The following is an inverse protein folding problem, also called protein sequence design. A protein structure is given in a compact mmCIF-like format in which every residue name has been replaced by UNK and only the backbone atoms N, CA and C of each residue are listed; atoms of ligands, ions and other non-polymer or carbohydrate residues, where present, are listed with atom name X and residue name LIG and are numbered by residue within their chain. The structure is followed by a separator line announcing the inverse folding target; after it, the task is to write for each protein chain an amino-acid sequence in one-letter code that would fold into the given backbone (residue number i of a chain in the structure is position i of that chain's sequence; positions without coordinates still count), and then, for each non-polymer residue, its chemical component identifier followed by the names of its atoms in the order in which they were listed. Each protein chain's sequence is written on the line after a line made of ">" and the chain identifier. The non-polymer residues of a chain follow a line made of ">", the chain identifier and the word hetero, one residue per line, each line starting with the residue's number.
data_IF_261987471949
#
_entry.id   IF_261987471949
#
_cell.length_a   1.000
_cell.length_b   1.000
_cell.length_c   1.000
_cell.angle_alpha   90.00
_cell.angle_beta   90.00
_cell.angle_gamma   90.00
#
_symmetry.space_group_name_H-M   'P 1'
#
loop_
_entity.id
_entity.type
_entity.pdbx_description
1 polymer ?
#
# COMPACT_ATOMS: atom_id res chain seq x y z
N UNK A 1 7.39 -18.14 -0.09
CA UNK A 1 7.05 -18.31 0.99
C UNK A 1 7.29 -17.14 2.15
N UNK A 2 6.62 -16.25 2.62
CA UNK A 2 7.33 -15.39 3.43
C UNK A 2 7.22 -15.96 4.37
N UNK A 3 8.38 -15.75 5.57
CA UNK A 3 8.08 -16.52 7.28
C UNK A 3 6.92 -16.01 7.62
N UNK A 4 6.00 -17.08 8.39
CA UNK A 4 5.14 -16.71 9.63
C UNK A 4 6.37 -15.92 10.55
N UNK A 5 5.76 -14.67 10.79
CA UNK A 5 6.63 -14.01 11.87
C UNK A 5 5.92 -13.55 13.24
N UNK A 6 6.22 -15.29 13.99
CA UNK A 6 6.18 -14.87 15.30
C UNK A 6 7.59 -14.58 16.51
N UNK A 7 8.54 -14.56 15.36
CA UNK A 7 9.77 -14.05 16.35
C UNK A 7 11.19 -12.99 15.90
N UNK A 8 9.95 -12.27 14.50
CA UNK A 8 11.04 -10.68 14.61
C UNK A 8 10.80 -9.83 15.51
N UNK A 9 11.94 -9.87 16.76
CA UNK A 9 12.09 -8.54 17.03
C UNK A 9 12.47 -7.32 16.77
N UNK A 10 12.90 -7.12 15.72
CA UNK A 10 13.46 -6.66 14.67
C UNK A 10 12.59 -6.19 13.19
N UNK A 11 12.59 -4.73 13.06
CA UNK A 11 12.24 -4.71 11.73
C UNK A 11 13.26 -5.30 10.48
N UNK A 12 11.94 -5.30 9.67
CA UNK A 12 12.84 -6.17 8.81
C UNK A 12 13.17 -5.04 7.59
N UNK A 13 14.65 -5.06 6.75
CA UNK A 13 15.25 -3.86 6.34
C UNK A 13 16.15 -4.91 5.00
N UNK A 14 15.46 -4.64 3.84
CA UNK A 14 16.08 -5.04 2.61
C UNK A 14 17.16 -4.85 2.64
N UNK A 15 17.78 -5.89 2.20
CA UNK A 15 19.43 -5.37 0.78
C UNK A 15 19.23 -5.33 -0.35
N UNK A 16 18.10 -4.92 -0.96
CA UNK A 16 18.02 -4.85 -2.34
C UNK A 16 17.79 -3.47 -2.66
N UNK A 17 16.66 -2.46 -1.56
CA UNK A 17 16.16 -1.21 -2.04
C UNK A 17 16.53 -0.58 -0.72
N UNK A 18 17.25 0.40 -0.75
CA UNK A 18 18.02 1.67 0.01
C UNK A 18 16.48 2.37 1.07
N UNK A 19 16.78 2.58 1.60
CA UNK A 19 16.19 3.08 2.88
C UNK A 19 15.39 4.79 1.83
N UNK A 20 16.23 5.62 1.69
CA UNK A 20 15.42 6.55 0.52
C UNK A 20 15.00 6.36 -0.52
N UNK A 21 15.17 5.04 -0.92
CA UNK A 21 14.07 4.58 -1.92
C UNK A 21 12.85 4.15 -1.64
N UNK A 22 13.01 3.04 -0.73
CA UNK A 22 11.77 2.73 0.03
C UNK A 22 10.98 3.97 0.59
N UNK A 23 11.32 5.31 1.26
CA UNK A 23 10.94 6.85 1.52
C UNK A 23 10.08 7.07 0.40
N UNK A 24 10.88 6.95 -0.86
CA UNK A 24 10.07 8.11 -2.08
C UNK A 24 9.30 6.76 -2.62
N UNK A 25 9.36 5.75 -2.29
CA UNK A 25 7.55 4.71 -2.34
C UNK A 25 6.59 5.36 -1.70
N UNK A 26 6.48 5.42 -0.32
CA UNK A 26 5.95 6.04 0.59
C UNK A 26 5.28 7.20 0.60
N UNK A 27 6.26 7.93 0.02
CA UNK A 27 5.85 9.55 -0.95
C UNK A 27 4.69 9.64 -1.77
N UNK A 28 4.89 8.48 -2.66
CA UNK A 28 4.30 7.99 -3.94
C UNK A 28 2.76 7.38 -3.87
N UNK A 29 2.28 7.28 -2.55
CA UNK A 29 1.36 7.02 -1.81
C UNK A 29 0.39 7.59 -1.83
N UNK A 30 0.77 9.29 -1.84
CA UNK A 30 0.13 10.29 -0.66
C UNK A 30 -0.35 11.48 -2.27
N UNK A 31 -1.32 11.65 -2.44
CA UNK A 31 -1.77 13.16 -3.68
C UNK A 31 -1.18 12.12 -4.67
N UNK A 32 -2.13 11.10 -4.96
CA UNK A 32 -1.60 10.27 -5.76
C UNK A 32 -2.48 9.59 -7.01
N UNK A 33 -3.31 10.52 -7.30
CA UNK A 33 -4.75 10.32 -8.43
C UNK A 33 -4.62 10.10 -9.51
N UNK A 34 -3.48 11.16 -10.04
CA UNK A 34 -3.32 11.02 -11.71
C UNK A 34 -1.99 9.50 -11.54
N UNK A 35 -1.01 9.27 -10.62
CA UNK A 35 -0.85 7.95 -11.00
C UNK A 35 -1.68 6.82 -11.02
N UNK A 36 -2.23 6.75 -10.06
CA UNK A 36 -3.09 6.02 -9.54
C UNK A 36 -4.02 5.78 -10.85
N UNK A 37 -5.04 6.85 -11.71
CA UNK A 37 -5.41 6.77 -12.93
C UNK A 37 -5.25 6.13 -14.41
N UNK A 38 -3.63 6.23 -14.09
CA UNK A 38 -2.92 5.71 -15.04
C UNK A 38 -2.42 4.44 -14.97
N UNK A 39 -2.58 3.58 -13.88
CA UNK A 39 -2.09 2.76 -13.30
C UNK A 39 -3.11 1.32 -13.83
N UNK A 40 -2.34 0.33 -14.79
CA UNK A 40 -2.88 -1.01 -14.63
C UNK A 40 -3.29 -2.04 -12.84
N UNK A 41 -2.46 -1.67 -12.34
CA UNK A 41 -1.94 -2.11 -11.21
C UNK A 41 -2.01 -1.17 -9.87
N UNK A 42 -2.36 -1.38 -8.48
CA UNK A 42 -2.35 -0.88 -7.58
C UNK A 42 -1.93 -1.71 -6.64
N UNK A 43 -1.35 -1.17 -5.59
CA UNK A 43 -1.00 -2.05 -4.28
C UNK A 43 -1.07 -1.61 -2.87
N UNK A 44 -1.97 -2.23 -2.03
CA UNK A 44 -1.49 -1.61 -0.64
C UNK A 44 -0.09 -2.00 0.52
N UNK A 45 0.61 -0.65 0.86
CA UNK A 45 1.31 -1.34 1.37
C UNK A 45 1.39 -1.73 2.87
N UNK A 46 -0.07 -1.23 3.16
CA UNK A 46 -0.64 -2.42 5.04
C UNK A 46 -1.06 -3.27 4.68
N UNK A 47 -1.94 -3.93 3.67
CA UNK A 47 -2.63 -4.91 3.45
C UNK A 47 -2.17 -6.18 2.45
N UNK A 48 -1.43 -5.74 1.83
CA UNK A 48 -0.92 -6.16 0.52
C UNK A 48 -1.97 -6.41 -0.74
N UNK A 49 -2.84 -6.18 -0.79
CA UNK A 49 -4.07 -6.68 -1.90
C UNK A 49 -3.53 -5.77 -2.74
N UNK A 50 -3.94 -6.25 -4.11
CA UNK A 50 -3.22 -5.72 -5.17
C UNK A 50 -4.47 -5.99 -6.21
N UNK A 51 -5.02 -5.13 -6.98
CA UNK A 51 -6.01 -4.33 -7.94
C UNK A 51 -5.67 -3.66 -9.01
N UNK A 52 -6.49 -3.84 -9.71
CA UNK A 52 -6.73 -3.13 -10.81
C UNK A 52 -8.65 -1.72 -10.73
N UNK A 53 -7.27 -0.85 -10.72
CA UNK A 53 -8.04 0.32 -10.50
C UNK A 53 -9.01 0.59 -11.27
N UNK A 54 -9.04 0.49 -12.79
CA UNK A 54 -10.18 0.28 -13.69
C UNK A 54 -11.37 -0.40 -13.50
N UNK A 55 -11.08 -1.66 -12.67
CA UNK A 55 -12.04 -2.56 -12.66
C UNK A 55 -13.00 -2.24 -11.46
N UNK A 56 -12.79 -1.77 -10.17
CA UNK A 56 -13.40 -1.50 -8.88
C UNK A 56 -14.37 -1.26 -9.77
N UNK A 57 -15.55 -1.28 -8.97
CA UNK A 57 -16.88 -0.28 -9.45
C UNK A 57 -16.61 0.74 -8.54
N UNK A 58 -16.48 1.44 -7.42
CA UNK A 58 -15.93 2.59 -6.46
C UNK A 58 -14.53 2.66 -6.08
N UNK A 59 -13.56 4.01 -6.40
CA UNK A 59 -12.59 4.31 -5.74
C UNK A 59 -13.03 5.23 -4.76
N UNK A 60 -12.21 4.91 -3.62
CA UNK A 60 -12.54 6.37 -2.46
C UNK A 60 -11.49 7.05 -2.19
N UNK A 61 -11.85 8.25 -2.69
CA UNK A 61 -10.75 9.24 -2.21
C UNK A 61 -10.88 10.26 -1.26
N UNK A 62 -9.31 10.61 -0.64
CA UNK A 62 -9.61 11.38 0.47
C UNK A 62 -9.05 12.94 -0.41
N UNK A 63 -9.72 14.07 -0.22
CA UNK A 63 -9.59 15.25 -0.62
C UNK A 63 -8.47 16.06 0.51
N UNK A 64 -7.96 16.04 -0.50
CA UNK A 64 -6.27 17.02 0.36
C UNK A 64 -6.74 18.17 -0.14
N UNK A 65 -5.42 18.78 0.81
CA UNK A 65 -5.62 20.67 1.09
C UNK A 65 -5.04 20.84 -0.34
N UNK A 66 -5.29 22.20 -1.70
CA UNK A 66 -4.70 22.53 -2.43
C UNK A 66 -3.51 23.13 -2.49
N UNK A 67 -3.03 23.04 -3.55
CA UNK A 67 -3.06 22.58 -4.89
C UNK A 67 -2.67 20.54 -5.09
N UNK A 68 -2.90 20.27 -3.31
CA UNK A 68 -2.31 18.31 -4.01
C UNK A 68 -3.40 17.86 -4.65
N UNK A 69 -3.07 16.99 -5.23
CA UNK A 69 -3.99 15.87 -5.86
C UNK A 69 -4.82 14.76 -4.55
N UNK A 70 -5.88 14.09 -4.65
CA UNK A 70 -6.55 13.02 -4.37
C UNK A 70 -5.69 12.29 -3.49
N UNK A 71 -5.95 11.49 -2.49
CA UNK A 71 -5.26 10.15 -1.92
C UNK A 71 -5.98 9.55 -2.23
N UNK A 72 -5.10 7.94 -2.52
CA UNK A 72 -6.34 7.11 -2.77
C UNK A 72 -7.03 6.15 -1.69
N UNK A 73 -7.67 5.83 -0.66
CA UNK A 73 -7.65 4.60 0.11
C UNK A 73 -7.70 3.14 -0.37
N UNK A 74 -7.44 1.76 -0.13
CA UNK A 74 -7.63 0.50 -0.04
C UNK A 74 -9.24 0.44 0.47
N UNK A 75 -9.06 -0.37 -1.22
CA UNK A 75 -10.39 -0.66 -1.18
C UNK A 75 -11.17 -2.12 -0.19
N UNK A 76 -9.36 -2.90 0.26
CA UNK A 76 -9.90 -3.81 0.83
C UNK A 76 -9.53 -3.58 2.28
N UNK A 77 -8.93 -2.53 3.12
CA UNK A 77 -8.48 -1.88 4.34
C UNK A 77 -8.67 -0.37 4.87
N UNK A 78 -9.16 -0.31 4.09
CA UNK A 78 -9.17 1.51 3.84
C UNK A 78 -8.42 2.20 4.25
N UNK A 79 -7.32 1.74 4.32
CA UNK A 79 -5.80 2.44 4.54
C UNK A 79 -5.30 3.45 3.31
N UNK A 80 -4.91 4.58 3.96
CA UNK A 80 -4.68 5.52 2.44
C UNK A 80 -2.88 5.12 2.27
N UNK A 81 -2.84 4.07 1.92
CA UNK A 81 -1.14 3.34 1.50
C UNK A 81 -1.15 3.15 0.36
N UNK A 82 -1.84 2.98 -0.73
CA UNK A 82 -2.03 3.01 -2.09
C UNK A 82 -0.98 2.95 -2.81
N UNK A 83 -0.24 2.27 -3.57
CA UNK A 83 0.55 2.93 -4.69
C UNK A 83 -0.11 2.18 -6.35
N UNK A 84 0.56 2.50 -7.35
CA UNK A 84 0.10 2.27 -8.39
C UNK A 84 1.11 2.22 -9.24
N UNK A 85 1.11 1.12 -10.70
CA UNK A 85 1.94 0.65 -11.08
C UNK A 85 2.41 2.49 -12.21
N UNK A 86 2.43 3.24 -11.93
CA UNK A 86 2.36 4.15 -12.96
C UNK A 86 3.37 5.29 -12.36
N UNK A 87 3.53 4.57 -10.85
CA UNK A 87 4.64 5.55 -10.02
C UNK A 87 5.86 4.82 -10.35
N UNK A 88 6.32 4.10 -11.42
CA UNK A 88 8.06 3.71 -11.96
C UNK A 88 8.38 2.99 -10.46
N UNK A 89 7.74 2.61 -9.47
CA UNK A 89 8.43 1.53 -8.56
C UNK A 89 7.93 -0.40 -8.94
N UNK A 90 8.64 -0.79 -7.90
CA UNK A 90 8.06 -2.57 -8.59
C UNK A 90 7.35 -2.58 -7.86
N UNK A 91 5.71 -2.53 -7.67
CA UNK A 91 4.68 -2.16 -7.00
C UNK A 91 4.34 -3.91 -6.59
N UNK A 92 4.78 -4.81 -7.42
CA UNK A 92 4.16 -6.47 -6.98
C UNK A 92 5.93 -7.00 -7.24
N UNK A 93 7.15 -6.39 -6.58
CA UNK A 93 7.37 -7.28 -6.11
C UNK A 93 7.73 -7.95 -4.29
N UNK A 94 7.28 -9.16 -3.87
CA UNK A 94 6.66 -9.26 -2.46
C UNK A 94 7.88 -8.34 -1.61
N UNK A 95 9.62 -8.11 -1.77
CA UNK A 95 10.45 -7.97 -0.47
C UNK A 95 9.90 -6.77 -1.10
N UNK A 96 9.86 -5.55 -2.12
CA UNK A 96 9.45 -4.12 -2.01
C UNK A 96 8.28 -3.80 -1.53
N UNK A 97 6.90 -4.52 -1.06
CA UNK A 97 6.42 -4.30 -0.66
C UNK A 97 6.21 -4.55 0.86
N UNK A 98 7.07 -5.79 1.66
CA UNK A 98 6.78 -6.02 2.52
C UNK A 98 8.25 -5.08 3.57
N UNK A 99 8.92 -4.70 2.39
CA UNK A 99 10.40 -3.26 3.24
C UNK A 99 9.44 -1.94 2.92
N UNK A 100 8.14 -1.91 2.31
CA UNK A 100 7.41 -0.63 2.60
C UNK A 100 6.88 -0.62 3.19
N UNK A 101 6.12 -1.76 3.51
CA UNK A 101 5.20 -1.95 5.29
C UNK A 101 6.01 -1.40 5.81
N UNK A 102 6.89 -2.16 6.17
CA UNK A 102 8.16 -2.29 7.40
C UNK A 102 8.46 -1.19 7.90
N UNK A 103 9.43 -0.03 6.78
CA UNK A 103 9.50 0.96 7.41
C UNK A 103 8.39 2.42 7.55
N UNK A 104 7.02 1.57 7.42
CA UNK A 104 6.05 2.83 7.38
C UNK A 104 5.21 2.58 8.88
N UNK A 105 5.19 0.86 8.78
CA UNK A 105 4.11 0.56 10.15
C UNK A 105 4.88 -0.22 10.92
N UNK A 106 6.27 -0.26 10.75
CA UNK A 106 6.92 -0.43 11.58
C UNK A 106 6.06 -2.02 12.43
N UNK A 107 6.02 -2.85 11.58
CA UNK A 107 5.71 -4.18 11.92
C UNK A 107 4.12 -4.38 12.33
N UNK A 108 3.62 -3.47 12.30
CA UNK A 108 2.39 -3.11 12.53
C UNK A 108 1.32 -3.25 11.02
N UNK A 109 1.49 -4.28 10.58
CA UNK A 109 0.29 -4.52 9.37
C UNK A 109 0.04 -5.74 8.84
N UNK A 110 -1.05 -6.22 8.25
CA UNK A 110 -1.12 -7.32 7.88
C UNK A 110 -0.08 -8.27 7.27
N UNK A 111 0.45 -7.43 6.41
CA UNK A 111 1.74 -8.17 5.82
C UNK A 111 2.52 -8.74 6.87
N UNK A 112 2.87 -8.04 7.82
CA UNK A 112 3.72 -8.14 9.06
C UNK A 112 3.05 -9.27 9.75
N UNK A 113 2.01 -9.80 10.13
CA UNK A 113 1.37 -10.26 10.72
C UNK A 113 0.94 -11.71 9.83
N UNK A 114 1.08 -11.58 8.69
CA UNK A 114 1.25 -12.84 7.58
C UNK A 114 -0.41 -13.10 7.25
N UNK A 115 -1.34 -12.56 7.67
CA UNK A 115 -2.82 -12.25 7.67
C UNK A 115 -2.94 -12.31 5.71
N UNK A 116 -3.81 -13.18 5.59
CA UNK A 116 -4.73 -13.08 4.71
C UNK A 116 -4.95 -11.88 3.94
N UNK A 117 -5.17 -11.64 2.35
CA UNK A 117 -5.72 -10.21 1.98
C UNK A 117 -6.93 -10.83 1.90
N UNK A 118 -7.59 -10.14 2.66
CA UNK A 118 -9.44 -9.97 3.13
C UNK A 118 -10.22 -8.90 2.97
N UNK A 119 -11.41 -8.77 2.88
CA UNK A 119 -11.66 -7.52 3.00
C UNK A 119 -12.54 -7.16 4.38
N UNK A 120 -11.97 -6.00 5.18
CA UNK A 120 -12.39 -5.92 6.55
C UNK A 120 -13.46 -5.76 6.94
N UNK A 121 -13.90 -5.75 7.48
CA UNK A 121 -15.55 -5.75 8.03
C UNK A 121 -16.12 -4.06 8.37
N UNK A 122 -14.93 -3.76 8.69
CA UNK A 122 -15.23 -2.16 8.32
C UNK A 122 -15.40 -1.09 7.12
N UNK A 123 -14.80 -1.65 6.13
CA UNK A 123 -14.45 -0.64 4.65
C UNK A 123 -15.49 -0.48 4.88
N UNK A 124 -16.41 -1.49 4.64
CA UNK A 124 -17.76 -0.84 3.94
C UNK A 124 -18.54 0.63 4.76
N UNK A 125 -18.35 0.15 5.89
CA UNK A 125 -18.56 1.86 7.09
C UNK A 125 -17.98 2.48 6.74
N UNK A 126 -16.92 2.50 6.18
CA UNK A 126 -15.84 3.85 6.31
C UNK A 126 -15.61 4.12 4.69
N UNK A 127 -15.85 3.33 3.82
CA UNK A 127 -15.96 4.12 2.16
C UNK A 127 -17.19 4.07 1.89
N UNK A 128 -18.34 3.95 2.55
CA UNK A 128 -19.62 3.88 2.36
C UNK A 128 -20.06 5.58 1.37
#
# INVERSE_FOLDING_TARGET
>A
MIPKTTERTEPFVSSRFSSDYIRKAHEATFANESAIVHSERCTCFYCGHSFDPSQEEKLHWIEEKPPRERTLRCPMCAIDCVIGSASSFPIEDPEFILACSEAWFGGISRISDGKPVEKLRYVDLILD
#
